data_IF_054583285807
#
_entry.id   IF_054583285807
#
_cell.length_a   1.000
_cell.length_b   1.000
_cell.length_c   1.000
_cell.angle_alpha   90.00
_cell.angle_beta   90.00
_cell.angle_gamma   90.00
#
_symmetry.space_group_name_H-M   'P 1'
#
loop_
_entity.id
_entity.type
_entity.pdbx_description
1 polymer ?
#
# COMPACT_ATOMS: atom_id res chain seq x y z
N UNK A 1 -0.35 1.11 -20.44
CA UNK A 1 0.94 1.57 -20.22
C UNK A 1 1.67 0.02 -19.11
N UNK A 2 2.91 -0.30 -19.68
CA UNK A 2 3.65 -1.41 -18.87
C UNK A 2 4.99 -1.23 -18.23
N UNK A 3 5.21 -1.34 -17.04
CA UNK A 3 6.61 -1.21 -16.66
C UNK A 3 7.97 -2.31 -17.38
N UNK A 4 8.66 -1.38 -18.22
CA UNK A 4 9.82 -2.62 -18.45
C UNK A 4 10.45 -3.74 -17.22
N UNK A 5 9.99 -4.97 -17.64
CA UNK A 5 10.80 -5.66 -16.22
C UNK A 5 12.61 -5.31 -15.55
N UNK A 6 13.35 -5.07 -16.36
CA UNK A 6 13.94 -4.44 -16.18
C UNK A 6 14.33 -3.33 -15.12
N UNK A 7 13.33 -2.55 -15.59
CA UNK A 7 13.46 -1.62 -14.01
C UNK A 7 12.99 -1.74 -13.00
N UNK A 8 12.39 -2.98 -12.53
CA UNK A 8 11.83 -3.89 -11.69
C UNK A 8 12.71 -3.43 -10.31
N UNK A 9 13.74 -4.09 -10.85
CA UNK A 9 14.71 -3.77 -9.50
C UNK A 9 15.08 -2.24 -9.24
N UNK A 10 15.53 -1.60 -10.31
CA UNK A 10 15.88 -0.23 -9.56
C UNK A 10 14.93 0.28 -9.21
N UNK A 11 13.45 -0.01 -9.64
CA UNK A 11 12.08 0.32 -8.57
C UNK A 11 12.62 0.33 -6.87
N UNK A 12 12.33 -1.04 -7.17
CA UNK A 12 12.48 -1.17 -5.69
C UNK A 12 13.64 -1.05 -5.04
N UNK A 13 15.16 -0.78 -5.72
CA UNK A 13 16.12 -0.36 -4.81
C UNK A 13 15.65 0.90 -4.46
N UNK A 14 15.13 1.87 -5.24
CA UNK A 14 15.11 3.42 -4.77
C UNK A 14 14.72 3.58 -3.88
N UNK A 15 13.30 2.57 -3.50
CA UNK A 15 12.19 2.54 -2.70
C UNK A 15 12.82 2.04 -0.70
N UNK A 16 13.79 1.21 -1.43
CA UNK A 16 14.65 0.28 -0.10
C UNK A 16 15.44 1.75 0.45
N UNK A 17 16.30 2.48 -0.33
CA UNK A 17 17.08 3.61 -0.06
C UNK A 17 16.37 4.80 0.47
N UNK A 18 14.42 5.05 -0.24
CA UNK A 18 14.38 5.95 0.47
C UNK A 18 14.04 5.84 2.35
N UNK A 19 13.67 4.40 2.18
CA UNK A 19 13.32 3.90 3.80
C UNK A 19 14.28 3.78 4.65
N UNK A 20 15.88 3.39 4.40
CA UNK A 20 16.95 3.67 4.69
C UNK A 20 17.27 5.18 5.03
N UNK A 21 17.04 6.26 3.98
CA UNK A 21 17.24 7.56 4.51
C UNK A 21 16.19 7.99 5.09
N UNK A 22 14.82 7.60 5.62
CA UNK A 22 14.06 8.05 6.83
C UNK A 22 13.32 8.41 6.28
N UNK A 23 12.78 8.41 4.80
CA UNK A 23 12.06 9.53 4.19
C UNK A 23 10.75 9.40 4.71
N UNK A 24 10.24 8.58 5.38
CA UNK A 24 8.95 8.42 6.13
C UNK A 24 9.33 7.46 7.84
N UNK A 25 10.26 8.16 8.18
CA UNK A 25 10.95 7.76 9.67
C UNK A 25 9.55 8.21 10.70
N UNK A 26 10.04 9.46 10.75
CA UNK A 26 9.14 10.75 11.49
C UNK A 26 7.58 10.89 11.40
N UNK A 27 6.79 10.62 12.29
CA UNK A 27 5.01 11.20 11.87
C UNK A 27 4.58 12.07 11.36
N UNK A 28 5.69 13.37 11.60
CA UNK A 28 5.10 14.48 10.88
C UNK A 28 5.63 14.22 9.01
N UNK A 29 6.36 13.37 8.40
CA UNK A 29 7.05 13.18 7.09
C UNK A 29 5.81 12.20 7.05
N UNK A 30 5.20 10.94 7.76
CA UNK A 30 4.33 10.15 7.12
C UNK A 30 2.74 11.34 6.84
N UNK A 31 2.38 11.96 7.64
CA UNK A 31 1.55 12.97 7.60
C UNK A 31 1.65 13.94 6.41
N UNK A 32 2.88 14.45 5.61
CA UNK A 32 2.58 15.01 4.78
C UNK A 32 2.35 13.89 3.75
N UNK A 33 2.79 12.78 3.42
CA UNK A 33 2.59 11.41 2.43
C UNK A 33 1.01 11.53 2.34
N UNK A 34 0.41 11.15 3.65
CA UNK A 34 -1.25 11.24 3.54
C UNK A 34 -1.89 12.40 3.06
N UNK A 35 -1.56 13.40 3.73
CA UNK A 35 -2.30 14.78 2.91
C UNK A 35 -2.34 14.91 1.51
N UNK A 36 -0.87 14.84 1.06
CA UNK A 36 -0.79 14.80 -0.46
C UNK A 36 -1.82 13.79 -1.31
N UNK A 37 -1.58 12.36 -0.06
CA UNK A 37 -2.61 11.35 -0.86
C UNK A 37 -4.16 11.64 -0.83
N UNK A 38 -4.36 12.03 0.24
CA UNK A 38 -5.36 13.35 0.25
C UNK A 38 -6.27 14.13 -0.91
N UNK A 39 -4.67 14.65 -0.87
CA UNK A 39 -4.87 15.56 -2.35
C UNK A 39 -5.17 15.39 -3.82
N UNK A 40 -4.20 14.53 -4.04
CA UNK A 40 -4.73 13.38 -5.13
C UNK A 40 -5.98 12.93 -5.49
N UNK A 41 -6.68 12.26 -4.39
CA UNK A 41 -8.00 11.88 -4.51
C UNK A 41 -9.15 13.43 -4.40
N UNK A 42 -8.87 14.47 -3.99
CA UNK A 42 -9.64 15.59 -4.25
C UNK A 42 -9.12 15.88 -5.79
N UNK A 43 -8.50 16.44 -5.90
CA UNK A 43 -7.81 16.80 -7.71
C UNK A 43 -8.43 16.27 -8.37
N UNK A 44 -7.95 14.58 -8.18
CA UNK A 44 -8.47 13.72 -9.68
C UNK A 44 -9.39 13.17 -9.35
N UNK A 45 -10.37 13.61 -8.24
CA UNK A 45 -11.94 12.89 -7.94
C UNK A 45 -12.72 12.21 -9.28
N UNK A 46 -12.86 13.60 -10.54
CA UNK A 46 -13.53 13.79 -11.45
C UNK A 46 -12.75 12.12 -12.45
N UNK A 47 -11.29 12.19 -12.72
CA UNK A 47 -10.73 11.41 -13.48
C UNK A 47 -11.09 10.30 -13.01
N UNK A 48 -10.78 10.16 -11.58
CA UNK A 48 -10.87 8.77 -11.36
C UNK A 48 -12.28 7.93 -11.04
N UNK A 49 -13.52 8.55 -10.73
CA UNK A 49 -14.67 8.34 -11.42
C UNK A 49 -15.11 8.11 -12.63
N UNK A 50 -14.70 8.83 -13.33
CA UNK A 50 -14.80 8.28 -15.08
C UNK A 50 -13.86 7.49 -15.14
N UNK A 51 -13.18 7.02 -14.72
CA UNK A 51 -11.82 5.59 -15.02
C UNK A 51 -12.62 4.40 -14.57
N UNK A 52 -12.87 4.85 -13.06
CA UNK A 52 -13.74 3.48 -12.69
C UNK A 52 -15.46 3.32 -13.82
N UNK A 53 -15.67 4.61 -14.09
CA UNK A 53 -16.87 4.50 -14.58
C UNK A 53 -16.18 2.95 -16.09
N UNK A 54 -15.76 3.47 -16.69
CA UNK A 54 -15.14 3.06 -18.08
C UNK A 54 -14.69 1.51 -17.59
N UNK A 55 -13.88 1.09 -16.55
CA UNK A 55 -13.47 -0.05 -16.31
C UNK A 55 -14.67 -0.66 -15.70
N UNK A 56 -15.58 -0.74 -14.99
CA UNK A 56 -16.49 -1.25 -13.77
C UNK A 56 -17.90 -0.99 -14.41
N UNK A 57 -18.08 -0.21 -15.37
CA UNK A 57 -19.55 0.49 -15.18
C UNK A 57 -20.21 1.19 -13.91
N UNK A 58 -19.19 1.43 -12.94
CA UNK A 58 -19.52 1.86 -11.45
C UNK A 58 -20.58 3.02 -11.61
N UNK A 59 -21.13 3.18 -11.11
CA UNK A 59 -21.99 5.12 -10.92
C UNK A 59 -21.24 6.01 -10.34
N UNK A 60 -21.35 7.14 -10.30
CA UNK A 60 -20.43 7.64 -9.39
C UNK A 60 -21.01 7.79 -7.92
N UNK A 61 -22.06 7.44 -7.58
CA UNK A 61 -22.39 7.72 -6.06
C UNK A 61 -21.97 5.97 -5.25
N UNK A 62 -21.79 5.39 -6.46
CA UNK A 62 -21.04 3.84 -5.73
C UNK A 62 -19.57 3.83 -5.63
N UNK A 63 -19.09 4.73 -7.17
CA UNK A 63 -17.47 5.06 -6.84
C UNK A 63 -16.97 5.95 -6.20
N UNK A 64 -17.95 6.72 -5.62
CA UNK A 64 -17.72 7.50 -4.41
C UNK A 64 -17.71 7.04 -3.08
N UNK A 65 -18.60 6.40 -2.99
CA UNK A 65 -19.03 5.90 -1.41
C UNK A 65 -18.21 4.60 -1.03
N UNK A 66 -17.87 3.42 -2.16
CA UNK A 66 -16.88 2.44 -1.84
C UNK A 66 -15.45 2.60 -2.20
N UNK A 67 -15.16 3.79 -2.79
CA UNK A 67 -13.80 3.90 -3.39
C UNK A 67 -13.45 5.14 -2.87
N UNK A 68 -13.41 6.22 -3.13
CA UNK A 68 -12.62 7.59 -3.08
C UNK A 68 -12.91 8.23 -1.54
N UNK A 69 -14.90 8.53 -1.06
CA UNK A 69 -14.62 8.58 -0.02
C UNK A 69 -15.00 7.61 0.92
N UNK A 70 -14.35 6.48 0.67
CA UNK A 70 -14.18 5.32 1.51
C UNK A 70 -12.72 5.46 1.95
N UNK A 71 -11.85 5.68 0.88
CA UNK A 71 -10.17 5.66 1.06
C UNK A 71 -9.95 7.07 1.67
N UNK A 72 -10.56 8.30 1.31
CA UNK A 72 -10.25 9.55 2.18
C UNK A 72 -11.00 9.05 3.77
N UNK A 73 -11.76 8.80 4.19
CA UNK A 73 -12.07 8.59 5.37
C UNK A 73 -10.85 8.31 5.95
N UNK A 74 -10.26 6.62 5.65
CA UNK A 74 -9.10 5.74 5.57
C UNK A 74 -7.93 7.16 6.27
N UNK A 75 -7.42 7.74 4.94
CA UNK A 75 -6.34 8.52 4.93
C UNK A 75 -6.67 9.75 6.54
N UNK A 76 -7.91 10.57 6.78
CA UNK A 76 -8.16 11.49 8.07
C UNK A 76 -8.22 10.73 9.17
N UNK A 77 -8.41 9.39 8.94
CA UNK A 77 -8.23 8.52 10.19
C UNK A 77 -7.08 8.17 10.83
N UNK A 78 -6.06 8.05 9.49
CA UNK A 78 -4.40 7.86 9.82
C UNK A 78 -3.96 9.37 10.41
N UNK A 79 -4.31 10.09 10.00
CA UNK A 79 -3.67 11.26 10.02
C UNK A 79 -4.25 11.74 11.59
N UNK A 80 -5.16 11.37 11.93
CA UNK A 80 -5.78 12.13 13.40
C UNK A 80 -4.94 11.37 14.54
N UNK A 81 -4.60 9.63 14.73
CA UNK A 81 -4.14 8.82 15.35
C UNK A 81 -2.76 8.44 14.94
N UNK A 82 -2.23 8.76 13.93
CA UNK A 82 -1.05 8.35 13.79
C UNK A 82 0.03 8.45 14.85
N UNK A 83 -0.19 9.96 15.44
CA UNK A 83 0.93 10.15 16.77
C UNK A 83 0.87 9.27 18.04
N UNK A 84 -0.49 9.28 18.13
CA UNK A 84 -0.95 8.24 19.32
C UNK A 84 -0.78 6.19 19.41
N UNK A 85 -0.45 6.04 18.12
CA UNK A 85 -0.54 4.79 17.29
C UNK A 85 1.28 4.78 17.51
N UNK A 86 2.15 5.56 17.47
CA UNK A 86 3.34 5.36 17.66
C UNK A 86 4.05 5.55 19.12
N UNK A 87 2.87 5.99 19.75
CA UNK A 87 3.76 6.17 21.33
C UNK A 87 4.09 4.93 21.85
N UNK A 88 5.20 4.81 22.58
CA UNK A 88 5.74 3.53 23.39
C UNK A 88 4.66 3.24 24.43
N UNK A 89 4.28 2.17 24.46
CA UNK A 89 3.23 1.24 25.63
C UNK A 89 4.01 0.41 26.14
N UNK A 90 4.39 1.23 27.31
CA UNK A 90 4.25 0.30 29.00
C UNK A 90 3.65 -0.98 29.19
N UNK A 91 3.97 -2.05 29.31
CA UNK A 91 3.19 -3.14 29.67
C UNK A 91 4.34 -3.81 31.17
N UNK A 92 3.36 -4.60 31.50
CA UNK A 92 3.22 -5.05 32.86
C UNK A 92 4.32 -6.06 33.03
N UNK A 93 5.61 -6.14 33.76
CA UNK A 93 6.70 -6.99 33.63
C UNK A 93 6.21 -8.31 35.12
N UNK A 94 6.23 -9.23 35.35
CA UNK A 94 6.27 -10.02 36.25
C UNK A 94 7.05 -9.75 37.65
N UNK A 95 6.56 -10.02 38.78
CA UNK A 95 7.16 -9.46 40.40
C UNK A 95 8.51 -9.54 39.94
N UNK A 96 9.37 -11.27 39.66
CA UNK A 96 10.63 -11.88 39.56
C UNK A 96 11.40 -11.14 38.50
N UNK A 97 10.65 -10.21 37.66
CA UNK A 97 11.73 -9.24 37.39
C UNK A 97 11.92 -7.84 37.38
N UNK A 98 11.65 -7.25 38.96
CA UNK A 98 11.11 -6.29 39.45
C UNK A 98 13.02 -5.59 39.92
N UNK A 99 14.00 -4.53 39.55
CA UNK A 99 12.83 -3.24 39.48
C UNK A 99 12.68 -3.05 37.83
N UNK A 100 13.25 -4.56 37.03
CA UNK A 100 12.64 -4.31 35.76
C UNK A 100 11.54 -3.31 35.32
N UNK A 101 10.97 -2.89 34.02
CA UNK A 101 10.38 -2.21 33.35
C UNK A 101 10.81 -2.45 31.60
N UNK A 102 9.58 -2.76 31.10
CA UNK A 102 9.21 -2.99 30.03
C UNK A 102 8.14 -2.01 29.10
N UNK A 103 8.64 -2.08 27.59
CA UNK A 103 7.33 -1.05 26.45
C UNK A 103 7.46 -2.03 25.04
N UNK A 104 6.71 -1.74 24.68
CA UNK A 104 6.71 -2.14 23.10
C UNK A 104 6.43 -1.07 22.15
N UNK A 105 7.80 -1.02 21.49
CA UNK A 105 8.09 0.29 20.43
C UNK A 105 7.63 -0.36 18.83
N UNK A 106 6.45 0.62 18.08
CA UNK A 106 6.04 0.03 17.11
C UNK A 106 7.17 0.49 16.29
N UNK A 107 7.65 -0.15 14.80
CA UNK A 107 8.55 0.33 14.27
C UNK A 107 8.31 0.16 12.94
N UNK A 108 8.92 0.69 12.04
CA UNK A 108 7.91 -0.12 10.10
C UNK A 108 8.96 -1.05 10.00
N UNK A 109 7.98 -1.82 9.15
CA UNK A 109 9.32 -2.97 8.30
C UNK A 109 9.89 -3.01 7.66
N UNK A 110 10.01 -1.81 6.39
CA UNK A 110 10.70 -1.64 5.64
C UNK A 110 9.62 -1.25 4.27
N UNK A 111 10.46 -1.96 2.96
CA UNK A 111 9.38 -1.46 1.60
C UNK A 111 8.41 -2.76 1.48
N UNK A 112 7.33 -2.70 1.71
CA UNK A 112 6.21 -3.45 1.32
C UNK A 112 5.45 -3.12 -0.29
N UNK A 113 4.98 -4.44 -0.50
CA UNK A 113 4.55 -4.42 -2.03
C UNK A 113 3.10 -4.99 -1.64
N UNK A 114 2.34 -3.69 -2.44
CA UNK A 114 0.45 -3.94 -2.37
C UNK A 114 0.16 -4.63 -3.98
N UNK A 115 -0.41 -5.74 -3.64
CA UNK A 115 -0.75 -6.18 -4.81
C UNK A 115 -2.35 -6.08 -5.27
N UNK A 116 -3.06 -5.25 -5.57
CA UNK A 116 -4.40 -5.32 -5.93
C UNK A 116 -5.12 -5.32 -6.99
N UNK A 117 -6.36 -6.07 -6.72
CA UNK A 117 -7.01 -6.72 -7.85
C UNK A 117 -8.07 -5.51 -8.63
N UNK A 118 -8.84 -5.73 -9.42
CA UNK A 118 -10.16 -5.12 -10.41
C UNK A 118 -10.58 -4.47 -10.02
N UNK A 119 -11.63 -5.46 -8.75
CA UNK A 119 -12.73 -4.97 -8.54
C UNK A 119 -13.01 -4.10 -7.86
N UNK A 120 -12.05 -3.52 -6.92
CA UNK A 120 -12.46 -1.62 -6.12
C UNK A 120 -10.77 -1.36 -6.22
N UNK A 121 -10.14 -0.95 -7.96
CA UNK A 121 -9.07 -0.95 -8.04
C UNK A 121 -8.46 0.49 -7.54
N UNK A 122 -8.87 1.24 -6.91
CA UNK A 122 -8.56 2.31 -6.48
C UNK A 122 -8.59 2.22 -4.57
N UNK A 123 -9.72 1.53 -4.33
CA UNK A 123 -9.30 1.47 -3.03
C UNK A 123 -8.65 0.16 -2.07
N UNK A 124 -8.55 -0.84 -2.83
CA UNK A 124 -7.73 -1.87 -2.87
C UNK A 124 -6.30 -1.82 -3.12
N UNK A 125 -5.79 -0.68 -3.83
CA UNK A 125 -4.70 -0.06 -3.84
C UNK A 125 -4.57 1.12 -2.98
N UNK A 126 -5.14 2.18 -2.87
CA UNK A 126 -5.13 2.96 -1.61
C UNK A 126 -5.06 3.02 -0.11
N UNK A 127 -5.77 2.11 0.28
CA UNK A 127 -6.24 1.90 1.46
C UNK A 127 -5.36 1.25 2.35
N UNK A 128 -4.55 0.15 1.84
CA UNK A 128 -3.37 -0.51 2.26
C UNK A 128 -2.14 0.29 2.24
N UNK A 129 -2.20 1.60 0.96
CA UNK A 129 -0.57 2.21 1.43
C UNK A 129 -1.02 3.09 2.35
N UNK A 130 -2.55 3.40 2.79
CA UNK A 130 -2.85 4.56 3.59
C UNK A 130 -1.98 4.04 4.83
N UNK A 131 -2.47 2.50 5.20
CA UNK A 131 -1.67 1.91 6.26
C UNK A 131 -0.30 1.48 6.35
N UNK A 132 0.22 1.55 4.99
CA UNK A 132 1.93 1.09 4.91
C UNK A 132 2.18 2.88 5.49
N UNK A 133 1.96 3.80 5.16
CA UNK A 133 2.44 5.06 5.18
C UNK A 133 2.40 6.09 6.45
N UNK A 134 0.98 5.38 6.92
CA UNK A 134 0.90 5.54 8.24
C UNK A 134 2.38 4.75 9.69
N UNK A 135 2.61 3.45 8.69
CA UNK A 135 3.38 2.85 9.41
C UNK A 135 4.94 3.19 9.61
N UNK A 136 4.74 4.12 8.94
CA UNK A 136 6.03 4.36 8.34
C UNK A 136 6.92 3.64 7.30
N UNK A 137 6.17 2.83 6.67
CA UNK A 137 7.19 2.30 5.28
C UNK A 137 7.23 2.99 4.00
N UNK A 138 7.67 2.75 3.13
CA UNK A 138 8.04 2.74 1.60
C UNK A 138 6.98 1.59 1.15
N UNK A 139 6.64 1.66 0.04
CA UNK A 139 5.72 1.24 -0.73
C UNK A 139 5.27 0.89 -2.55
N UNK A 140 5.75 -0.45 -2.84
CA UNK A 140 5.34 -0.79 -4.39
C UNK A 140 4.45 -0.83 -4.51
N UNK A 141 3.15 -0.32 -5.29
CA UNK A 141 2.00 -0.65 -6.13
C UNK A 141 1.71 -1.48 -6.76
N UNK A 142 1.63 -3.14 -6.98
CA UNK A 142 1.26 -3.09 -8.27
C UNK A 142 -0.40 -3.53 -8.65
N UNK A 143 -0.70 -2.61 -9.46
CA UNK A 143 -2.13 -2.43 -9.92
C UNK A 143 -2.09 -3.35 -10.67
N UNK A 144 -4.12 -3.47 -10.83
CA UNK A 144 -4.24 -4.87 -11.82
C UNK A 144 -4.42 -4.35 -13.37
N UNK A 145 -3.92 -4.84 -14.02
CA UNK A 145 -4.10 -4.99 -15.99
C UNK A 145 -6.02 -5.03 -16.33
N UNK A 146 -6.60 -5.44 -15.45
CA UNK A 146 -7.82 -5.70 -16.20
C UNK A 146 -8.56 -4.23 -15.88
N UNK A 147 -8.34 -3.75 -14.75
CA UNK A 147 -8.99 -2.30 -14.52
C UNK A 147 -7.83 -1.08 -15.05
N UNK A 148 -7.57 -1.09 -16.23
CA UNK A 148 -6.79 -0.51 -17.27
C UNK A 148 -6.86 0.95 -17.16
N UNK A 149 -8.24 1.48 -17.00
CA UNK A 149 -8.07 2.92 -17.51
C UNK A 149 -8.03 3.49 -15.82
N UNK A 150 -8.64 2.77 -14.97
CA UNK A 150 -7.84 3.30 -12.97
C UNK A 150 -6.37 3.09 -13.29
N UNK A 151 -5.67 1.74 -13.45
CA UNK A 151 -4.39 1.78 -13.37
C UNK A 151 -3.72 2.53 -13.94
N UNK A 152 -3.85 3.37 -15.10
CA UNK A 152 -3.19 3.86 -15.80
C UNK A 152 -3.47 5.41 -15.10
N UNK A 153 -4.34 5.95 -15.02
CA UNK A 153 -4.34 7.06 -14.13
C UNK A 153 -3.85 6.94 -12.49
N UNK A 154 -3.75 6.06 -12.15
CA UNK A 154 -3.01 5.54 -11.10
C UNK A 154 -0.98 6.04 -11.44
N UNK A 155 -0.85 5.21 -12.20
CA UNK A 155 0.48 5.55 -12.70
C UNK A 155 0.78 6.44 -13.28
N UNK A 156 -0.18 7.38 -13.84
CA UNK A 156 0.66 8.84 -14.67
C UNK A 156 0.37 9.95 -13.51
N UNK A 157 -0.70 10.06 -13.06
CA UNK A 157 -1.23 10.97 -11.88
C UNK A 157 -0.63 10.72 -10.21
N UNK A 158 -0.11 9.61 -9.80
CA UNK A 158 -0.71 9.53 -8.67
C UNK A 158 1.44 9.84 -8.30
N UNK A 159 2.42 9.51 -8.99
CA UNK A 159 3.57 10.08 -9.08
C UNK A 159 3.85 11.78 -8.98
N UNK A 160 3.06 12.66 -9.16
CA UNK A 160 3.14 13.95 -9.36
C UNK A 160 2.92 14.45 -7.48
N UNK A 161 2.05 13.30 -6.61
CA UNK A 161 1.44 13.50 -5.45
C UNK A 161 2.67 12.98 -4.06
N UNK A 162 3.31 11.96 -4.84
CA UNK A 162 4.19 11.09 -3.75
C UNK A 162 5.57 11.45 -4.15
N UNK A 163 6.27 11.02 -2.66
CA UNK A 163 7.74 10.90 -3.37
C UNK A 163 8.12 9.76 -3.96
N UNK A 164 8.94 10.24 -5.12
CA UNK A 164 10.01 8.80 -5.93
C UNK A 164 10.76 7.95 -5.08
N UNK A 165 10.72 8.27 -3.85
CA UNK A 165 11.69 7.42 -2.88
C UNK A 165 10.61 6.36 -2.03
N UNK A 166 9.81 7.28 -2.13
CA UNK A 166 8.38 6.78 -1.04
C UNK A 166 7.05 5.70 -1.74
N UNK A 167 6.26 5.89 -2.69
CA UNK A 167 6.04 5.29 -3.41
C UNK A 167 6.57 5.06 -4.63
N UNK A 168 5.97 4.14 -5.44
CA UNK A 168 6.17 3.64 -7.21
C UNK A 168 4.81 2.44 -7.15
N UNK A 169 4.48 2.78 -8.17
CA UNK A 169 3.14 2.51 -9.14
C UNK A 169 4.13 1.02 -10.26
N UNK A 170 3.85 0.05 -10.32
CA UNK A 170 4.21 -0.96 -11.59
C UNK A 170 3.00 -1.57 -12.24
N UNK A 171 2.52 -1.22 -13.22
CA UNK A 171 1.77 -1.75 -14.28
C UNK A 171 2.37 -2.82 -15.05
N UNK A 172 1.35 -4.21 -15.51
CA UNK A 172 1.35 -4.97 -16.13
C UNK A 172 1.14 -6.39 -15.70
N UNK A 173 0.71 -7.40 -16.63
CA UNK A 173 0.34 -8.83 -16.18
C UNK A 173 1.51 -9.40 -15.10
N UNK A 174 1.14 -10.37 -15.05
CA UNK A 174 1.96 -11.64 -14.96
C UNK A 174 3.17 -11.44 -15.27
N UNK A 175 4.20 -11.18 -15.72
CA UNK A 175 5.58 -11.17 -15.89
C UNK A 175 6.14 -10.10 -14.74
N UNK A 176 5.05 -9.06 -14.65
CA UNK A 176 5.40 -7.65 -13.79
C UNK A 176 5.15 -8.31 -12.50
N UNK A 177 4.16 -9.01 -12.23
CA UNK A 177 3.79 -9.51 -10.61
C UNK A 177 5.04 -10.31 -10.17
N UNK A 178 5.33 -11.41 -10.94
CA UNK A 178 6.92 -12.52 -11.11
C UNK A 178 7.75 -11.81 -10.90
N UNK A 179 7.92 -11.33 -11.12
CA UNK A 179 9.57 -9.90 -11.06
C UNK A 179 9.52 -9.24 -9.87
N UNK A 180 8.64 -8.81 -9.48
CA UNK A 180 8.00 -7.79 -8.49
C UNK A 180 8.57 -8.96 -6.72
N UNK A 181 7.41 -10.31 -7.06
CA UNK A 181 7.72 -10.90 -6.38
C UNK A 181 9.33 -11.79 -6.28
N UNK A 182 10.24 -11.36 -6.83
CA UNK A 182 11.47 -12.20 -7.08
C UNK A 182 12.33 -11.17 -6.28
N UNK A 183 11.64 -9.88 -6.16
CA UNK A 183 12.87 -8.65 -5.04
C UNK A 183 11.96 -8.85 -3.78
N UNK A 184 13.05 -8.28 -2.75
CA UNK A 184 13.04 -8.69 -1.28
C UNK A 184 12.24 -7.64 -1.45
N UNK A 185 10.87 -7.59 -0.26
CA UNK A 185 9.81 -6.85 0.40
C UNK A 185 10.44 -7.33 1.99
N UNK A 186 9.58 -6.60 2.67
CA UNK A 186 9.71 -6.62 4.26
C UNK A 186 8.35 -6.93 4.36
N UNK A 187 7.20 -6.61 4.07
CA UNK A 187 5.66 -7.23 3.89
C UNK A 187 5.17 -7.45 2.28
N UNK A 188 4.33 -8.30 2.26
CA UNK A 188 3.79 -8.39 0.89
C UNK A 188 2.30 -8.32 1.37
N UNK A 189 1.28 -7.20 0.92
CA UNK A 189 -0.03 -7.25 0.81
C UNK A 189 -0.63 -7.91 -0.54
N UNK A 190 -1.52 -9.06 -0.80
CA UNK A 190 -2.31 -9.31 -1.90
C UNK A 190 -3.73 -9.71 -1.59
N UNK A 191 -4.55 -8.74 -2.42
CA UNK A 191 -5.80 -9.37 -2.31
C UNK A 191 -6.09 -9.81 -3.55
N UNK A 192 -6.68 -10.62 -4.14
CA UNK A 192 -7.37 -11.62 -5.20
C UNK A 192 -7.92 -13.09 -4.85
N UNK A 193 -7.56 -13.93 -5.27
CA UNK A 193 -7.91 -15.34 -5.61
C UNK A 193 -6.70 -16.57 -4.75
N UNK A 194 -7.35 -17.37 -4.08
CA UNK A 194 -6.45 -18.35 -3.32
C UNK A 194 -5.65 -19.01 -4.28
N UNK A 195 -5.36 -19.05 -5.38
CA UNK A 195 -4.58 -19.45 -6.04
C UNK A 195 -3.49 -18.83 -6.37
N UNK A 196 -3.85 -18.13 -6.87
CA UNK A 196 -2.53 -16.59 -6.71
C UNK A 196 -2.09 -16.38 -5.43
N UNK A 197 -2.77 -16.55 -4.08
CA UNK A 197 -2.36 -16.17 -2.91
C UNK A 197 -1.53 -17.25 -2.82
N UNK A 198 -1.71 -18.72 -2.63
CA UNK A 198 -0.43 -19.51 -3.15
C UNK A 198 0.68 -19.27 -3.44
N UNK A 199 0.81 -18.52 -4.41
CA UNK A 199 2.11 -18.20 -5.95
C UNK A 199 2.28 -17.27 -4.91
N UNK A 200 2.33 -15.93 -4.29
CA UNK A 200 2.72 -14.96 -3.72
C UNK A 200 2.91 -15.34 -2.34
N UNK A 201 2.59 -16.37 -1.41
CA UNK A 201 2.97 -16.90 -0.28
C UNK A 201 4.29 -17.73 -0.54
N UNK A 202 4.33 -18.26 -1.52
CA UNK A 202 5.46 -19.48 -1.82
C UNK A 202 6.53 -18.74 -2.43
N UNK A 203 6.61 -17.44 -3.19
CA UNK A 203 7.61 -16.69 -3.48
C UNK A 203 8.01 -15.74 -2.22
N UNK A 204 7.13 -15.24 -1.29
CA UNK A 204 7.64 -14.57 -0.44
C UNK A 204 8.03 -15.34 0.50
N UNK A 205 7.92 -16.71 0.82
CA UNK A 205 8.79 -17.61 1.74
C UNK A 205 10.10 -18.01 1.22
N UNK A 206 11.12 -17.46 0.02
CA UNK A 206 12.64 -17.53 -0.48
C UNK A 206 13.07 -16.47 0.18
N UNK A 207 12.26 -15.38 0.75
CA UNK A 207 12.74 -14.07 1.57
C UNK A 207 12.50 -13.91 3.04
N UNK A 208 11.76 -15.35 3.56
CA UNK A 208 11.05 -14.73 5.16
C UNK A 208 10.33 -14.16 5.06
N UNK A 209 9.41 -13.37 3.84
CA UNK A 209 8.73 -12.19 4.16
C UNK A 209 7.59 -12.59 4.55
N UNK A 210 7.06 -11.78 5.77
CA UNK A 210 5.68 -12.06 5.84
C UNK A 210 4.67 -11.42 5.18
N UNK A 211 3.64 -12.38 5.04
CA UNK A 211 2.06 -11.82 4.03
C UNK A 211 1.07 -11.59 4.59
N UNK A 212 0.19 -10.62 4.21
CA UNK A 212 -1.41 -10.28 4.43
C UNK A 212 -2.12 -11.25 3.22
N UNK A 213 -2.69 -11.97 3.03
CA UNK A 213 -3.83 -12.68 1.92
C UNK A 213 -5.20 -12.14 2.37
N UNK A 214 -6.09 -11.56 1.40
CA UNK A 214 -7.39 -11.19 1.24
C UNK A 214 -7.38 -11.82 0.18
N UNK A 215 -8.45 -12.89 0.60
CA UNK A 215 -9.07 -13.71 -0.60
C UNK A 215 -10.08 -13.90 -0.35
N UNK A 216 -10.85 -14.61 -1.41
CA UNK A 216 -12.54 -15.00 -1.39
C UNK A 216 -12.86 -16.12 -0.91
N UNK A 217 -14.06 -16.86 -1.38
CA UNK A 217 -14.57 -17.40 -0.24
C UNK A 217 -16.03 -17.32 -1.11
N UNK A 218 -16.98 -18.50 -0.60
CA UNK A 218 -18.43 -18.65 -0.62
C UNK A 218 -19.01 -17.65 0.90
N UNK A 219 -19.22 -16.54 1.12
CA UNK A 219 -20.10 -16.50 1.99
C UNK A 219 -21.47 -16.60 2.01
N UNK A 220 -22.05 -16.97 3.29
CA UNK A 220 -23.74 -17.86 3.46
C UNK A 220 -24.71 -16.45 3.35
#
# INVERSE_FOLDING_TARGET
MTTPLDAIPAIVQRLRDGFAAGLVRDVPSRVVQLRQLERFLVECESDLLDALRADLGKPATEAYGTELGFTRSEIRHAIAHVQRWCEPRKVRVPMTLRPGSAVVRSEPLGTVLIIAPWNYPVQLTLAPLVAALAAGNTAVLKVSEVSSHTSELLATRLPAYLDAGVVAVVTGEVPATTALLNERFDHILFTGNGSVGKIVMRAAAEHLTPVTLELGGKSP
#
